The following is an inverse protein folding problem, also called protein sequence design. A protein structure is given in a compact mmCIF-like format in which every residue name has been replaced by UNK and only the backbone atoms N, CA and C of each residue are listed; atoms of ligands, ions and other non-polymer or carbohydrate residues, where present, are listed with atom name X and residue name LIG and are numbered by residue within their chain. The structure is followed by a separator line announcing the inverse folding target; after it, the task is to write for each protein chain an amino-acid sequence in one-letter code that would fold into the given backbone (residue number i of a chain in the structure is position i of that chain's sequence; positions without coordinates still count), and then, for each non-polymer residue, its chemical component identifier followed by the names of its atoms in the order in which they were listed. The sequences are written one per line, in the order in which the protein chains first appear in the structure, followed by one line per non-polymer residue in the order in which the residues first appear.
data_IF_425778438195
#
_entry.id   IF_425778438195
#
_cell.length_a   1.000
_cell.length_b   1.000
_cell.length_c   1.000
_cell.angle_alpha   90.00
_cell.angle_beta   90.00
_cell.angle_gamma   90.00
#
_symmetry.space_group_name_H-M   'P 1'
#
loop_
_entity.id
_entity.type
_entity.pdbx_description
1 polymer ?
#
# COMPACT_ATOMS: atom_id res chain seq x y z
N UNK A 1 52.30 6.84 -35.69
CA UNK A 1 51.53 7.92 -34.75
C UNK A 1 49.91 7.62 -34.19
N UNK A 2 49.70 7.11 -33.59
CA UNK A 2 48.75 5.89 -32.92
C UNK A 2 48.75 6.03 -31.70
N UNK A 3 48.73 6.95 -31.07
CA UNK A 3 48.64 6.70 -28.97
C UNK A 3 48.08 8.02 -29.12
N UNK A 4 48.26 9.30 -29.90
CA UNK A 4 47.85 10.08 -29.08
C UNK A 4 45.99 10.79 -29.44
N UNK A 5 45.36 9.75 -29.39
CA UNK A 5 44.03 9.72 -29.91
C UNK A 5 42.89 8.97 -28.94
N UNK A 6 43.42 8.01 -27.88
CA UNK A 6 42.79 7.26 -26.88
C UNK A 6 42.73 8.17 -25.62
N UNK A 7 44.18 8.97 -25.31
CA UNK A 7 43.67 8.97 -24.00
C UNK A 7 42.82 10.31 -23.51
N UNK A 8 42.44 11.31 -25.22
CA UNK A 8 41.60 12.12 -24.69
C UNK A 8 39.99 11.91 -24.82
N UNK A 9 40.01 10.85 -25.26
CA UNK A 9 38.11 10.01 -24.78
C UNK A 9 38.15 9.48 -23.53
N UNK A 10 39.38 9.31 -23.08
CA UNK A 10 38.74 8.71 -21.49
C UNK A 10 38.74 10.13 -20.60
N UNK A 11 39.45 11.04 -20.66
CA UNK A 11 39.31 12.12 -19.53
C UNK A 11 37.84 12.69 -19.99
N UNK A 12 37.20 12.64 -21.19
CA UNK A 12 36.04 13.21 -21.30
C UNK A 12 34.79 12.42 -20.86
N UNK A 13 35.08 10.74 -20.92
CA UNK A 13 34.18 10.48 -19.65
C UNK A 13 34.09 10.15 -18.59
N UNK A 14 34.94 10.52 -18.00
CA UNK A 14 35.20 10.87 -16.38
C UNK A 14 34.91 12.02 -15.92
N UNK A 15 34.55 13.14 -16.63
CA UNK A 15 33.85 14.46 -16.52
C UNK A 15 32.44 14.35 -16.50
N UNK A 16 32.12 13.43 -17.81
CA UNK A 16 30.65 13.55 -17.94
C UNK A 16 29.70 12.88 -17.08
N UNK A 17 30.57 11.54 -16.26
CA UNK A 17 29.81 10.88 -14.93
C UNK A 17 30.15 11.64 -13.89
N UNK A 18 30.48 12.88 -13.73
CA UNK A 18 30.86 13.60 -12.57
C UNK A 18 29.80 14.62 -12.26
N UNK A 19 28.57 15.03 -13.46
CA UNK A 19 27.34 16.13 -13.34
C UNK A 19 26.20 15.32 -12.86
N UNK A 20 26.15 14.45 -12.60
CA UNK A 20 24.26 13.70 -12.36
C UNK A 20 24.59 13.32 -11.17
N UNK A 21 25.46 13.33 -10.28
CA UNK A 21 25.88 12.82 -8.71
C UNK A 21 25.75 13.54 -7.91
N UNK A 22 25.06 14.94 -8.01
CA UNK A 22 26.01 15.42 -6.74
C UNK A 22 23.96 16.14 -6.53
N UNK A 23 22.84 15.85 -6.66
CA UNK A 23 21.44 16.47 -6.64
C UNK A 23 20.67 15.39 -6.30
N UNK A 24 21.24 13.90 -6.29
CA UNK A 24 20.22 12.72 -6.24
C UNK A 24 20.79 12.32 -4.66
N UNK A 25 21.86 12.58 -3.97
CA UNK A 25 22.11 12.45 -2.49
C UNK A 25 21.23 13.23 -1.40
N UNK A 26 21.05 14.22 -1.79
CA UNK A 26 20.12 14.93 -0.93
C UNK A 26 18.84 14.63 -0.43
N UNK A 27 18.46 14.21 -1.67
CA UNK A 27 17.01 13.88 -1.15
C UNK A 27 16.95 12.32 -0.90
N UNK A 28 17.35 11.98 -1.26
CA UNK A 28 18.04 10.09 -0.68
C UNK A 28 18.26 10.32 0.67
N UNK A 29 19.12 11.08 1.37
CA UNK A 29 19.38 10.81 2.70
C UNK A 29 18.42 11.54 3.35
N UNK A 30 17.71 12.40 3.25
CA UNK A 30 16.61 13.13 3.84
C UNK A 30 15.59 12.32 3.64
N UNK A 31 14.89 11.21 2.64
CA UNK A 31 13.86 10.43 2.82
C UNK A 31 14.48 9.52 3.42
N UNK A 32 15.82 8.66 3.75
CA UNK A 32 15.87 7.75 4.76
C UNK A 32 16.13 8.30 6.30
N UNK A 33 16.41 9.40 6.01
CA UNK A 33 16.31 10.20 7.51
C UNK A 33 14.79 10.10 7.75
N UNK A 34 13.94 10.86 7.10
CA UNK A 34 12.81 10.80 7.62
C UNK A 34 11.99 9.40 7.29
N UNK A 35 12.25 8.05 6.72
CA UNK A 35 12.06 6.97 6.73
C UNK A 35 12.25 6.18 8.09
N UNK A 36 13.54 7.08 8.83
CA UNK A 36 13.77 6.32 10.29
C UNK A 36 13.34 6.95 11.53
N UNK A 37 13.05 8.40 10.75
CA UNK A 37 11.90 9.13 11.87
C UNK A 37 10.57 8.24 11.85
N UNK A 38 9.74 8.11 10.98
CA UNK A 38 8.49 7.33 11.18
C UNK A 38 8.41 6.39 10.18
N UNK A 39 8.71 5.18 10.47
CA UNK A 39 9.13 3.69 10.20
C UNK A 39 7.61 3.16 9.93
N UNK A 40 6.82 3.08 10.41
CA UNK A 40 5.34 2.53 10.43
C UNK A 40 5.11 3.03 9.43
N UNK A 41 4.72 5.17 9.31
CA UNK A 41 4.02 5.18 7.96
C UNK A 41 4.56 5.14 6.90
N UNK A 42 6.42 5.12 7.00
CA UNK A 42 6.76 4.34 5.34
C UNK A 42 6.19 3.09 4.96
N UNK A 43 6.54 2.42 5.97
CA UNK A 43 5.83 1.03 5.41
C UNK A 43 4.79 0.90 5.07
N UNK A 44 3.63 1.58 5.85
CA UNK A 44 1.90 1.70 5.54
C UNK A 44 1.84 2.25 4.48
N UNK A 45 2.54 3.35 3.80
CA UNK A 45 2.37 3.95 2.90
C UNK A 45 2.63 3.02 1.75
N UNK A 46 4.06 1.90 1.49
CA UNK A 46 4.40 1.58 0.27
C UNK A 46 3.70 0.39 0.55
N UNK A 47 3.27 -0.09 1.13
CA UNK A 47 1.56 -0.83 1.22
C UNK A 47 0.62 -0.55 0.65
N UNK A 48 0.19 0.20 0.57
CA UNK A 48 -1.44 1.23 0.17
C UNK A 48 -0.50 1.53 -1.02
N UNK A 49 0.57 2.14 -1.52
CA UNK A 49 0.96 2.32 -2.73
C UNK A 49 1.33 0.71 -3.95
N UNK A 50 1.56 -0.53 -3.01
CA UNK A 50 1.69 -1.40 -3.78
C UNK A 50 0.34 -2.30 -4.18
N UNK A 51 -0.56 -2.01 -3.47
CA UNK A 51 -2.10 -2.74 -3.15
C UNK A 51 -2.83 -1.46 -4.27
N UNK A 52 -2.52 -0.26 -4.44
CA UNK A 52 -3.15 0.60 -5.41
C UNK A 52 -2.46 0.21 -6.91
N UNK A 53 -1.33 -0.10 -7.12
CA UNK A 53 -0.49 -0.24 -8.26
C UNK A 53 -1.38 -1.57 -8.33
N UNK A 54 -1.52 -2.73 -7.87
CA UNK A 54 -2.28 -3.90 -8.24
C UNK A 54 -3.43 -4.03 -8.55
N UNK A 55 -4.11 -2.68 -8.29
CA UNK A 55 -5.73 -2.68 -8.33
C UNK A 55 -6.68 -3.38 -7.04
N UNK A 56 -5.54 -3.58 -6.47
CA UNK A 56 -6.47 -4.15 -5.12
C UNK A 56 -7.06 -3.37 -4.35
N UNK A 57 -6.75 -2.31 -4.15
CA UNK A 57 -7.41 -0.90 -3.72
C UNK A 57 -7.56 -0.13 -4.61
N UNK A 58 -8.63 0.59 -5.12
CA UNK A 58 -8.96 1.26 -5.78
C UNK A 58 -8.21 2.97 -5.30
N UNK A 59 -7.71 3.36 -6.38
CA UNK A 59 -6.94 4.58 -6.15
C UNK A 59 -8.01 6.22 -5.39
N UNK A 60 -7.34 6.33 -4.29
CA UNK A 60 -7.79 7.32 -3.30
C UNK A 60 -8.34 7.94 -5.00
N UNK A 61 -9.55 8.07 -5.42
CA UNK A 61 -10.40 8.81 -5.98
C UNK A 61 -10.58 10.53 -5.35
N UNK A 62 -9.62 11.12 -5.36
CA UNK A 62 -9.86 12.28 -4.83
C UNK A 62 -10.69 13.21 -5.32
N UNK A 63 -11.73 12.94 -6.71
CA UNK A 63 -12.53 13.90 -6.87
C UNK A 63 -13.90 13.05 -6.58
N UNK A 64 -14.08 11.40 -5.84
CA UNK A 64 -15.22 10.74 -4.94
C UNK A 64 -15.18 11.25 -3.86
N UNK A 65 -13.67 11.69 -2.88
CA UNK A 65 -13.47 11.71 -1.75
C UNK A 65 -14.02 13.63 -1.72
N UNK A 66 -13.56 14.55 -2.61
CA UNK A 66 -14.40 15.47 -2.87
C UNK A 66 -16.15 16.26 -2.75
N UNK A 67 -16.27 14.90 -3.72
CA UNK A 67 -18.08 14.51 -3.80
C UNK A 67 -18.36 13.78 -2.50
N UNK A 68 -17.84 13.07 -2.08
CA UNK A 68 -18.31 13.15 -0.99
C UNK A 68 -17.99 13.89 0.75
N UNK A 69 -16.82 14.49 0.35
CA UNK A 69 -16.50 15.83 1.43
C UNK A 69 -17.85 17.15 0.64
N UNK A 70 -18.14 17.42 -0.30
CA UNK A 70 -19.31 18.34 -0.88
C UNK A 70 -20.82 17.60 -0.38
N UNK A 71 -21.12 16.32 -0.80
CA UNK A 71 -22.22 15.73 -0.22
C UNK A 71 -22.19 15.69 1.05
N UNK A 72 -21.47 15.73 1.87
CA UNK A 72 -21.70 15.92 3.49
C UNK A 72 -21.80 17.14 3.90
N UNK A 73 -20.91 18.22 3.06
CA UNK A 73 -20.97 19.36 3.20
C UNK A 73 -22.45 20.11 2.67
N UNK A 74 -22.79 19.64 1.91
CA UNK A 74 -24.18 19.74 1.26
C UNK A 74 -25.45 19.34 1.93
N UNK A 75 -25.81 18.59 3.13
CA UNK A 75 -26.69 18.02 3.90
C UNK A 75 -27.93 17.94 2.93
N UNK A 76 -28.36 18.25 2.10
CA UNK A 76 -29.47 17.97 2.05
C UNK A 76 -29.95 17.82 0.19
N UNK A 77 -29.33 18.68 -0.80
CA UNK A 77 -29.58 18.15 -2.66
C UNK A 77 -28.80 17.50 -3.24
N UNK A 78 -28.85 16.84 -3.62
CA UNK A 78 -27.70 15.44 -5.00
C UNK A 78 -26.97 14.55 -4.33
N UNK A 79 -27.33 13.25 -3.52
CA UNK A 79 -26.80 12.33 -3.85
C UNK A 79 -26.34 12.29 -5.16
N UNK A 80 -25.65 12.71 -5.90
CA UNK A 80 -24.85 12.40 -7.17
C UNK A 80 -24.07 11.18 -6.80
N UNK A 81 -24.58 9.88 -7.28
CA UNK A 81 -24.65 8.80 -7.34
C UNK A 81 -23.57 8.58 -8.68
N UNK A 82 -22.82 8.89 -8.26
CA UNK A 82 -21.46 8.64 -9.24
C UNK A 82 -20.96 6.74 -9.20
N UNK A 83 -22.01 6.12 -9.76
CA UNK A 83 -21.88 4.75 -10.24
C UNK A 83 -20.72 4.23 -11.00
N UNK A 84 -19.64 4.00 -10.64
CA UNK A 84 -18.45 4.11 -11.56
C UNK A 84 -18.91 3.04 -12.66
N UNK A 85 -18.58 3.64 -14.02
CA UNK A 85 -19.04 3.14 -15.44
C UNK A 85 -18.41 1.82 -15.24
N UNK A 86 -17.31 1.04 -14.50
CA UNK A 86 -16.89 -0.32 -14.43
C UNK A 86 -16.70 -0.98 -13.16
N UNK A 87 -17.53 -2.16 -13.08
CA UNK A 87 -17.70 -3.04 -11.95
C UNK A 87 -15.77 -2.92 -11.31
N UNK A 88 -15.57 -2.70 -10.48
CA UNK A 88 -14.12 -3.10 -9.84
C UNK A 88 -13.41 -4.46 -10.22
N UNK A 89 -14.56 -5.18 -9.81
CA UNK A 89 -14.24 -7.07 -9.64
C UNK A 89 -14.31 -7.13 -11.05
N UNK A 90 -14.69 -6.82 -11.97
CA UNK A 90 -14.77 -7.67 -13.15
C UNK A 90 -13.70 -6.70 -14.11
N UNK A 91 -13.13 -5.27 -13.74
CA UNK A 91 -12.00 -5.08 -14.63
C UNK A 91 -10.73 -5.71 -13.79
N UNK A 92 -10.74 -5.93 -12.33
CA UNK A 92 -9.83 -6.90 -11.75
C UNK A 92 -9.33 -8.03 -12.48
N UNK A 93 -10.62 -8.64 -12.49
CA UNK A 93 -10.81 -10.07 -12.99
C UNK A 93 -10.03 -10.19 -14.57
N UNK A 94 -10.79 -9.12 -15.44
CA UNK A 94 -9.58 -8.81 -17.02
C UNK A 94 -8.60 -8.59 -16.44
N UNK A 95 -7.89 -8.20 -16.07
CA UNK A 95 -6.47 -7.83 -15.30
C UNK A 95 -5.67 -9.04 -15.29
N UNK A 96 -6.32 -10.39 -14.63
CA UNK A 96 -5.64 -11.74 -14.79
C UNK A 96 -5.19 -12.26 -15.73
N UNK A 97 -5.83 -11.79 -16.62
CA UNK A 97 -5.81 -12.13 -18.05
C UNK A 97 -5.42 -13.88 -18.32
N UNK A 98 -6.10 -14.53 -17.82
CA UNK A 98 -5.94 -16.09 -17.49
C UNK A 98 -6.85 -17.20 -18.00
N UNK A 99 -6.93 -18.12 -18.26
CA UNK A 99 -7.32 -19.50 -18.68
C UNK A 99 -8.01 -19.69 -17.33
N UNK A 100 -9.27 -20.06 -17.18
CA UNK A 100 -10.13 -20.72 -16.35
C UNK A 100 -8.79 -21.61 -14.99
N UNK A 101 -8.33 -22.71 -16.01
CA UNK A 101 -7.53 -23.29 -14.58
C UNK A 101 -6.03 -22.15 -14.03
N UNK A 102 -5.20 -21.30 -14.85
CA UNK A 102 -4.79 -20.17 -15.01
C UNK A 102 -5.28 -19.21 -13.80
N UNK A 103 -6.32 -18.73 -13.90
CA UNK A 103 -7.28 -17.81 -13.07
C UNK A 103 -7.43 -18.30 -11.34
N UNK A 104 -7.55 -20.09 -11.58
CA UNK A 104 -7.43 -20.09 -9.90
C UNK A 104 -5.75 -19.65 -9.51
N UNK A 105 -5.05 -20.18 -10.29
CA UNK A 105 -3.66 -20.17 -9.63
C UNK A 105 -3.32 -19.02 -9.48
N UNK A 106 -3.70 -17.35 -10.57
CA UNK A 106 -3.79 -16.21 -10.13
C UNK A 106 -4.21 -15.45 -8.87
N UNK A 107 -5.04 -15.96 -9.11
CA UNK A 107 -5.96 -15.73 -7.76
C UNK A 107 -5.23 -16.20 -6.13
N UNK A 108 -5.08 -17.49 -6.22
CA UNK A 108 -4.26 -17.85 -5.37
C UNK A 108 -3.03 -17.40 -4.87
N UNK A 109 -2.13 -17.10 -5.89
CA UNK A 109 -1.23 -16.24 -5.89
C UNK A 109 -0.87 -14.47 -5.45
N UNK A 110 -1.98 -13.74 -6.19
CA UNK A 110 -2.25 -12.94 -5.52
C UNK A 110 -2.76 -12.33 -4.15
N UNK A 111 -3.56 -13.53 -3.35
CA UNK A 111 -4.09 -13.11 -2.26
C UNK A 111 -2.39 -14.11 -1.22
N UNK A 112 -1.57 -14.88 -1.41
CA UNK A 112 -0.76 -15.47 -0.84
C UNK A 112 0.44 -13.83 -0.69
N UNK A 113 -0.16 -13.22 -2.08
CA UNK A 113 1.36 -11.81 -1.84
C UNK A 113 0.55 -10.96 -1.13
N UNK A 114 -0.56 -10.74 -1.08
CA UNK A 114 -1.36 -9.81 -0.43
C UNK A 114 -1.48 -9.78 0.97
N UNK A 115 -1.19 -11.33 1.63
CA UNK A 115 -1.25 -12.04 2.96
C UNK A 115 0.09 -11.32 3.60
N UNK A 116 1.24 -12.05 2.71
CA UNK A 116 2.77 -11.88 2.91
C UNK A 116 2.99 -10.34 3.33
N UNK A 117 2.65 -9.22 1.93
CA UNK A 117 2.78 -8.00 2.30
C UNK A 117 2.36 -7.07 3.72
N UNK A 118 1.05 -8.06 4.00
CA UNK A 118 0.13 -7.26 5.29
C UNK A 118 1.14 -7.78 6.49
N UNK A 119 1.54 -9.13 6.52
CA UNK A 119 2.43 -9.85 7.59
C UNK A 119 3.15 -9.15 8.04
N UNK A 120 3.87 -8.53 6.86
CA UNK A 120 5.43 -7.82 6.49
C UNK A 120 5.19 -6.51 7.72
N UNK A 121 3.83 -5.97 7.42
CA UNK A 121 3.48 -4.59 7.92
C UNK A 121 3.15 -4.67 9.48
N UNK A 122 2.40 -5.61 9.52
CA UNK A 122 1.97 -6.04 11.00
C UNK A 122 3.38 -6.59 11.92
N UNK A 123 4.20 -7.24 11.37
CA UNK A 123 5.88 -7.45 12.56
C UNK A 123 6.43 -6.38 12.67
N UNK A 124 6.42 -5.55 11.66
CA UNK A 124 7.13 -4.17 11.95
C UNK A 124 6.27 -2.91 12.76
N UNK A 125 4.60 -3.15 13.29
CA UNK A 125 4.24 -2.62 14.35
C UNK A 125 4.21 -2.93 15.41
N UNK A 126 4.87 -4.60 15.73
CA UNK A 126 5.19 -5.33 16.42
C UNK A 126 6.33 -5.32 17.29
N UNK A 127 7.14 -4.42 15.98
CA UNK A 127 8.51 -3.93 16.59
C UNK A 127 9.14 -2.75 18.32
N UNK A 128 9.86 -3.55 19.29
CA UNK A 128 9.64 -2.78 20.13
C UNK A 128 10.11 -0.94 20.07
N UNK A 129 10.66 -1.32 18.87
CA UNK A 129 11.88 -0.18 17.91
C UNK A 129 10.24 0.57 17.60
N UNK A 130 9.56 0.48 17.07
CA UNK A 130 8.32 1.16 16.41
C UNK A 130 7.53 1.77 17.74
N UNK A 131 7.50 1.04 19.16
CA UNK A 131 6.35 1.24 20.28
C UNK A 131 7.12 2.46 20.91
N UNK A 132 8.05 3.10 20.69
CA UNK A 132 9.07 4.17 21.66
C UNK A 132 8.94 6.03 20.72
N UNK A 133 7.99 5.63 19.50
CA UNK A 133 7.59 7.09 19.28
C UNK A 133 6.46 7.93 20.01
N UNK A 134 7.22 9.21 19.71
CA UNK A 134 6.70 10.29 20.53
C UNK A 134 5.54 10.42 20.10
N UNK A 135 4.38 11.16 20.72
CA UNK A 135 2.92 11.71 20.61
C UNK A 135 2.71 12.28 19.31
N UNK A 136 3.47 12.87 18.83
CA UNK A 136 3.00 14.18 18.00
C UNK A 136 3.28 12.65 16.24
N UNK A 137 4.57 11.71 16.66
CA UNK A 137 4.91 10.99 15.30
C UNK A 137 3.73 9.90 15.25
N UNK A 138 3.32 9.30 16.88
CA UNK A 138 2.44 8.22 17.03
C UNK A 138 1.25 8.85 16.10
N UNK A 139 0.29 10.18 16.14
CA UNK A 139 -0.67 9.88 15.80
C UNK A 139 -0.83 9.62 14.21
N UNK A 140 0.73 10.37 13.12
CA UNK A 140 0.84 10.35 11.64
C UNK A 140 1.05 9.35 11.56
N UNK A 141 2.01 8.18 12.11
CA UNK A 141 2.16 6.83 11.85
C UNK A 141 0.67 6.32 11.72
N UNK A 142 -0.21 6.17 13.24
CA UNK A 142 -1.49 5.86 13.24
C UNK A 142 -2.14 6.28 12.19
N UNK A 143 -2.53 6.90 11.62
CA UNK A 143 -3.00 7.70 10.21
C UNK A 143 -3.07 6.99 9.12
N UNK A 144 -1.45 6.60 8.83
CA UNK A 144 -1.18 5.94 7.82
C UNK A 144 -1.08 4.26 7.78
N UNK A 145 -1.33 3.52 9.00
CA UNK A 145 -1.64 2.31 9.44
C UNK A 145 -2.99 2.20 9.83
N UNK A 146 -4.02 3.34 9.70
CA UNK A 146 -5.48 2.55 9.45
C UNK A 146 -5.95 3.04 8.02
N UNK A 147 -5.18 3.70 7.24
CA UNK A 147 -5.06 3.70 5.51
C UNK A 147 -4.65 2.59 4.99
N UNK A 148 -4.19 1.91 5.68
CA UNK A 148 -3.21 0.44 4.50
C UNK A 148 -4.23 -0.71 5.74
N UNK A 149 -4.69 -0.37 6.88
CA UNK A 149 -5.97 -1.63 7.23
C UNK A 149 -6.68 -1.50 6.27
N UNK A 150 -7.76 0.18 6.08
CA UNK A 150 -8.67 0.27 4.68
C UNK A 150 -8.65 -0.48 3.34
N UNK A 151 -7.51 -0.47 3.16
CA UNK A 151 -6.49 -0.69 1.77
C UNK A 151 -6.51 -2.24 1.39
N UNK A 152 -5.93 -3.16 2.68
CA UNK A 152 -5.97 -4.52 2.69
C UNK A 152 -7.26 -5.29 3.29
N UNK A 153 -8.72 -4.42 3.77
CA UNK A 153 -10.23 -5.30 3.71
C UNK A 153 -10.64 -4.74 1.91
N UNK A 154 -10.21 -3.39 1.63
CA UNK A 154 -10.92 -3.17 0.25
C UNK A 154 -10.18 -4.43 -0.82
N UNK A 155 -9.06 -4.61 -0.56
CA UNK A 155 -8.17 -5.81 -1.23
C UNK A 155 -9.12 -6.99 -0.84
N UNK A 156 -9.18 -7.95 0.36
CA UNK A 156 -10.12 -8.88 0.57
C UNK A 156 -11.42 -8.87 0.15
N UNK A 157 -12.63 -7.70 0.30
CA UNK A 157 -13.90 -7.72 -0.62
C UNK A 157 -13.63 -7.34 -1.97
N UNK A 158 -12.38 -7.52 -2.54
CA UNK A 158 -12.21 -7.42 -4.04
C UNK A 158 -12.30 -9.62 -4.53
N UNK A 159 -11.18 -9.37 -3.72
CA UNK A 159 -10.87 -10.95 -3.65
C UNK A 159 -12.15 -11.84 -4.03
N UNK A 160 -12.72 -11.54 -2.30
CA UNK A 160 -14.26 -12.53 -2.37
C UNK A 160 -15.11 -12.05 -3.57
N UNK A 161 -15.09 -10.77 -3.91
CA UNK A 161 -16.40 -10.52 -4.77
C UNK A 161 -15.66 -11.47 -6.29
N UNK A 162 -14.45 -11.67 -6.55
CA UNK A 162 -13.81 -11.87 -7.84
C UNK A 162 -13.71 -13.40 -7.73
N UNK A 163 -13.85 -14.32 -6.28
CA UNK A 163 -14.01 -15.45 -6.45
C UNK A 163 -15.25 -15.93 -6.74
N UNK A 164 -16.17 -15.43 -6.18
CA UNK A 164 -17.62 -15.39 -5.92
C UNK A 164 -18.06 -15.05 -7.80
N UNK A 165 -17.36 -14.15 -8.49
CA UNK A 165 -18.02 -13.87 -10.01
C UNK A 165 -17.71 -15.39 -10.92
N UNK A 166 -15.83 -14.99 -10.47
CA UNK A 166 -15.18 -16.70 -11.41
C UNK A 166 -16.06 -17.69 -11.15
N UNK A 167 -16.82 -17.89 -9.59
CA UNK A 167 -17.41 -19.03 -9.50
C UNK A 167 -16.24 -20.44 -8.84
N UNK A 168 -14.85 -19.39 -8.56
CA UNK A 168 -14.08 -20.49 -7.80
C UNK A 168 -14.68 -21.11 -6.42
N UNK A 169 -14.61 -22.04 -6.46
CA UNK A 169 -14.74 -23.39 -5.34
C UNK A 169 -13.77 -24.08 -4.63
N UNK A 170 -12.46 -23.61 -4.95
CA UNK A 170 -11.39 -24.58 -4.50
C UNK A 170 -10.79 -24.33 -3.08
N UNK A 171 -10.55 -25.70 -2.05
CA UNK A 171 -10.83 -24.92 -0.69
C UNK A 171 -9.14 -24.58 -0.35
N UNK A 172 -8.25 -24.81 -1.06
CA UNK A 172 -6.81 -24.06 -0.62
C UNK A 172 -6.85 -22.53 -1.44
N UNK A 173 -7.75 -22.36 -2.11
CA UNK A 173 -8.06 -20.52 -2.39
C UNK A 173 -8.83 -20.61 -0.91
N UNK A 174 -9.66 -20.87 -0.04
CA UNK A 174 -10.52 -20.46 0.58
C UNK A 174 -9.84 -20.32 2.25
N UNK A 175 -9.04 -21.77 1.99
CA UNK A 175 -7.53 -21.68 3.15
C UNK A 175 -6.61 -20.35 2.78
N UNK A 176 -6.38 -19.88 1.70
CA UNK A 176 -6.00 -18.74 1.65
C UNK A 176 -6.49 -17.32 2.20
N UNK A 177 -7.62 -16.95 2.07
CA UNK A 177 -8.57 -16.23 1.78
C UNK A 177 -8.48 -16.26 3.55
N UNK A 178 -8.89 -17.10 4.22
CA UNK A 178 -8.94 -17.31 5.63
C UNK A 178 -7.49 -16.98 6.37
N UNK A 179 -6.52 -17.13 5.99
CA UNK A 179 -5.11 -16.53 6.33
C UNK A 179 -4.87 -15.50 6.26
N UNK A 180 -5.55 -14.55 5.06
CA UNK A 180 -5.49 -13.31 4.72
C UNK A 180 -6.32 -12.01 5.87
N UNK A 181 -7.37 -13.10 6.04
CA UNK A 181 -8.26 -12.58 7.07
C UNK A 181 -7.96 -12.59 8.54
N UNK A 182 -7.11 -13.33 8.91
CA UNK A 182 -6.47 -13.16 10.09
C UNK A 182 -5.00 -12.39 10.49
N UNK A 183 -4.53 -12.21 9.34
CA UNK A 183 -3.53 -10.76 9.16
C UNK A 183 -4.60 -9.78 9.39
N UNK A 184 -5.54 -9.55 8.71
CA UNK A 184 -5.92 -8.26 8.90
C UNK A 184 -6.70 -8.12 10.11
N UNK A 185 -7.05 -9.14 10.84
CA UNK A 185 -8.03 -8.71 11.91
C UNK A 185 -6.78 -8.64 12.99
N UNK A 186 -5.66 -9.20 12.92
CA UNK A 186 -4.25 -8.81 13.89
C UNK A 186 -3.68 -7.55 13.24
N UNK A 187 -3.68 -7.05 12.32
CA UNK A 187 -3.23 -6.20 12.15
C UNK A 187 -4.28 -4.67 12.59
N UNK A 188 -5.30 -4.99 12.51
CA UNK A 188 -6.89 -4.01 12.88
C UNK A 188 -6.47 -4.10 14.58
N UNK A 189 -6.09 -5.37 15.33
CA UNK A 189 -6.00 -5.12 16.77
C UNK A 189 -4.69 -3.69 17.05
N UNK A 190 -3.85 -4.65 16.35
CA UNK A 190 -2.63 -3.50 16.61
C UNK A 190 -2.61 -2.34 16.64
N UNK A 191 -3.77 -1.69 15.40
CA UNK A 191 -3.87 -0.19 15.43
C UNK A 191 -4.97 0.40 16.38
N UNK A 192 -5.60 -0.73 16.78
CA UNK A 192 -6.54 0.14 18.13
C UNK A 192 -5.62 -0.52 19.36
N UNK A 193 -5.01 -1.42 19.49
CA UNK A 193 -4.18 -1.07 20.67
C UNK A 193 -2.98 0.35 20.85
N UNK A 194 -2.15 0.74 19.68
CA UNK A 194 -1.59 1.97 19.70
C UNK A 194 -2.50 3.15 19.67
N UNK A 195 -4.11 3.11 19.17
CA UNK A 195 -5.24 4.24 19.07
C UNK A 195 -5.01 4.34 20.88
N UNK A 196 -5.49 2.97 21.35
CA UNK A 196 -5.42 3.08 22.87
C UNK A 196 -4.81 3.80 23.73
N UNK A 197 -3.32 3.39 23.57
CA UNK A 197 -2.13 4.16 24.19
C UNK A 197 -1.76 5.47 23.82
N UNK A 198 -2.13 5.65 22.69
CA UNK A 198 -2.51 7.22 22.45
C UNK A 198 -3.26 7.85 23.70
N UNK A 199 -4.22 7.29 23.37
CA UNK A 199 -5.02 8.22 24.21
C UNK A 199 -4.81 8.27 25.97
N UNK A 200 -4.62 6.74 26.32
CA UNK A 200 -3.66 7.09 27.66
C UNK A 200 -2.70 7.98 28.39
N UNK A 201 -2.06 8.14 26.89
CA UNK A 201 -0.77 9.38 27.24
C UNK A 201 -0.94 11.02 27.25
N UNK A 202 -2.18 11.47 26.47
CA UNK A 202 -3.00 12.38 26.47
C UNK A 202 -3.70 12.80 27.30
N UNK A 203 -4.35 11.48 28.41
CA UNK A 203 -5.16 11.83 29.51
C UNK A 203 -4.40 11.91 30.68
N UNK A 204 -2.98 11.75 30.84
CA UNK A 204 -2.19 11.86 32.12
C UNK A 204 -1.45 12.98 32.32
#
# INVERSE_FOLDING_TARGET
MQVRTIASVLIAMVLAVSCTTITAGKQNIIEQQRQQALPIKSMADALVARFSARGWAGKMDTQKQASKLAGFLSRGWAKTNHAPKTNPVDTYLASLSATETGLLEAMTSEIILATTETKTLRQHVQDPASQNIPEPDLRIEMLALERAVLATRKAKKLFVGAIRRAKLTDNSLQEQLAQFTVQIDALTAQTNALNQRRQAVTTG
#
